data_IF_235262337214
#
_entry.id   IF_235262337214
#
_cell.length_a   1.000
_cell.length_b   1.000
_cell.length_c   1.000
_cell.angle_alpha   90.00
_cell.angle_beta   90.00
_cell.angle_gamma   90.00
#
_symmetry.space_group_name_H-M   'P 1'
#
loop_
_entity.id
_entity.type
_entity.pdbx_description
1 polymer ?
#
# COMPACT_ATOMS: atom_id res chain seq x y z
N UNK A 1 7.24 1.39 -17.48
CA UNK A 1 5.41 2.46 -17.73
C UNK A 1 5.52 2.87 -16.37
N UNK A 2 5.82 4.58 -16.52
CA UNK A 2 5.61 4.96 -15.14
C UNK A 2 3.98 5.38 -15.07
N UNK A 3 3.08 5.32 -14.00
CA UNK A 3 1.89 5.64 -13.33
C UNK A 3 1.98 7.16 -13.58
N UNK A 4 0.99 7.65 -14.17
CA UNK A 4 0.96 9.13 -14.01
C UNK A 4 0.43 9.66 -12.72
N UNK A 5 1.68 10.47 -12.68
CA UNK A 5 1.07 10.90 -10.75
C UNK A 5 -0.23 11.72 -9.94
N UNK A 6 -0.52 11.87 -11.24
CA UNK A 6 -1.97 12.57 -10.72
C UNK A 6 -2.92 11.34 -10.46
N UNK A 7 -2.41 10.22 -11.10
CA UNK A 7 -3.49 8.75 -10.50
C UNK A 7 -3.05 8.25 -9.56
N UNK A 8 -1.99 8.85 -8.45
CA UNK A 8 -1.84 8.09 -7.06
C UNK A 8 -1.35 9.23 -6.25
N UNK A 9 -1.92 8.81 -4.90
CA UNK A 9 -1.73 10.08 -3.64
C UNK A 9 -0.24 9.05 -3.32
N UNK A 10 0.42 9.53 -2.93
CA UNK A 10 1.98 8.79 -1.96
C UNK A 10 1.51 10.08 -0.82
N UNK A 11 1.56 8.78 0.42
CA UNK A 11 1.58 9.96 1.50
C UNK A 11 2.72 8.91 2.70
N UNK A 12 3.34 9.37 3.52
CA UNK A 12 3.68 8.71 4.59
C UNK A 12 2.57 8.91 6.05
N UNK A 13 2.30 7.73 6.93
CA UNK A 13 1.69 7.87 7.90
C UNK A 13 2.30 7.24 9.13
N UNK A 14 1.93 7.78 9.99
CA UNK A 14 2.36 6.52 11.64
C UNK A 14 1.21 5.77 11.68
N UNK A 15 1.88 4.74 11.81
CA UNK A 15 1.62 3.23 11.42
C UNK A 15 0.93 2.83 13.67
N UNK A 16 1.62 3.43 13.98
CA UNK A 16 2.27 3.17 15.73
C UNK A 16 3.02 2.97 16.09
N UNK A 17 3.46 2.06 16.94
CA UNK A 17 4.76 1.24 17.60
C UNK A 17 5.36 0.29 17.29
N UNK A 18 6.13 0.07 16.16
CA UNK A 18 7.07 -1.00 16.11
C UNK A 18 7.06 -1.81 17.22
N UNK A 19 7.67 -3.35 16.61
CA UNK A 19 8.08 -4.27 17.72
C UNK A 19 9.50 -4.14 18.29
N UNK A 20 9.93 -2.89 18.25
CA UNK A 20 11.09 -2.52 18.96
C UNK A 20 11.05 -1.19 19.86
N UNK A 21 9.65 -0.80 19.95
CA UNK A 21 9.33 0.41 20.82
C UNK A 21 9.69 1.73 19.94
N UNK A 22 9.92 1.49 18.85
CA UNK A 22 10.21 2.70 17.94
C UNK A 22 9.42 3.22 16.86
N UNK A 23 8.82 4.84 16.86
CA UNK A 23 8.26 4.85 16.05
C UNK A 23 7.69 4.15 14.91
N UNK A 24 6.80 3.42 14.60
CA UNK A 24 6.48 3.14 12.76
C UNK A 24 5.80 4.12 11.96
N UNK A 25 6.03 4.09 10.85
CA UNK A 25 5.83 5.01 9.82
C UNK A 25 5.52 3.84 8.77
N UNK A 26 4.14 3.98 7.91
CA UNK A 26 3.63 3.17 6.67
C UNK A 26 3.76 4.20 5.54
N UNK A 27 4.21 3.87 4.43
CA UNK A 27 3.65 4.21 3.24
C UNK A 27 2.48 3.63 2.61
N UNK A 28 1.39 5.07 1.87
CA UNK A 28 0.26 4.56 1.58
C UNK A 28 -0.18 5.25 0.30
N UNK A 29 -0.36 4.29 -0.63
CA UNK A 29 -0.85 4.65 -2.17
C UNK A 29 -2.30 4.79 -2.01
N UNK A 30 -2.91 5.75 -2.37
CA UNK A 30 -4.39 6.26 -2.40
C UNK A 30 -4.22 6.01 -3.96
N UNK A 31 -4.97 5.07 -4.69
CA UNK A 31 -5.26 5.10 -6.42
C UNK A 31 -6.27 6.15 -6.90
N UNK A 32 -6.56 7.40 -7.11
CA UNK A 32 -7.44 8.34 -7.77
C UNK A 32 -8.03 7.92 -8.40
N UNK A 33 -7.35 7.79 -9.94
CA UNK A 33 -8.01 7.08 -11.14
C UNK A 33 -7.24 5.69 -11.52
N UNK A 34 -8.45 4.82 -12.13
CA UNK A 34 -7.98 3.56 -11.83
C UNK A 34 -7.66 3.51 -14.22
N UNK A 35 -6.24 2.82 -14.13
CA UNK A 35 -6.08 2.09 -15.46
C UNK A 35 -6.24 1.26 -15.15
N UNK A 36 -6.70 0.60 -16.55
CA UNK A 36 -7.72 -0.95 -16.87
C UNK A 36 -6.05 -1.76 -16.78
N UNK A 37 -4.78 -1.03 -17.29
CA UNK A 37 -3.38 -1.82 -17.55
C UNK A 37 -2.16 -1.95 -16.59
N UNK A 38 -2.51 -0.43 -16.36
CA UNK A 38 -1.44 -0.07 -15.24
C UNK A 38 -1.49 -0.20 -13.85
N UNK A 39 -2.88 -0.16 -13.33
CA UNK A 39 -3.47 -0.17 -11.93
C UNK A 39 -3.32 -1.98 -11.76
N UNK A 40 -3.47 -2.56 -11.99
CA UNK A 40 -3.22 -4.13 -12.13
C UNK A 40 -1.48 -4.48 -11.95
N UNK A 41 -0.65 -3.72 -13.15
CA UNK A 41 0.80 -3.82 -13.41
C UNK A 41 1.22 -3.54 -11.91
N UNK A 42 0.90 -2.35 -11.35
CA UNK A 42 1.31 -2.04 -10.06
C UNK A 42 1.00 -2.52 -9.22
N UNK A 43 -0.28 -3.10 -8.90
CA UNK A 43 -0.71 -3.96 -7.61
C UNK A 43 0.22 -5.46 -7.23
N UNK A 44 0.12 -5.79 -8.84
CA UNK A 44 0.42 -7.59 -9.13
C UNK A 44 2.51 -6.68 -8.68
N UNK A 45 3.02 -5.90 -8.63
CA UNK A 45 4.33 -5.56 -8.39
C UNK A 45 4.61 -4.92 -7.16
N UNK A 46 3.89 -4.64 -6.22
CA UNK A 46 3.48 -3.99 -4.73
C UNK A 46 4.70 -5.00 -3.94
N UNK A 47 4.98 -6.33 -4.00
CA UNK A 47 6.02 -6.88 -2.85
C UNK A 47 7.11 -6.50 -3.65
N UNK A 48 7.66 -6.39 -5.00
CA UNK A 48 8.88 -6.13 -5.73
C UNK A 48 9.02 -4.34 -4.89
N UNK A 49 7.80 -3.25 -4.75
CA UNK A 49 7.89 -2.25 -5.07
C UNK A 49 8.21 -2.15 -3.40
N UNK A 50 7.81 -3.06 -1.96
CA UNK A 50 7.88 -2.63 -0.51
C UNK A 50 9.37 -3.25 -0.39
N UNK A 51 9.91 -4.39 -1.21
CA UNK A 51 11.08 -4.65 -1.15
C UNK A 51 11.84 -3.62 -1.05
N UNK A 52 12.17 -2.86 -2.14
CA UNK A 52 12.86 -1.76 -2.94
C UNK A 52 12.52 -0.81 -1.14
N UNK A 53 11.79 -0.10 -1.20
CA UNK A 53 11.44 0.73 -0.13
C UNK A 53 11.89 0.34 0.78
N UNK A 54 11.88 -1.25 1.46
CA UNK A 54 12.80 -1.09 2.84
C UNK A 54 14.17 -1.48 2.72
N UNK A 55 14.84 -2.09 1.64
CA UNK A 55 16.22 -1.63 1.28
C UNK A 55 16.55 -0.37 1.60
N UNK A 56 15.97 0.81 0.62
CA UNK A 56 16.74 2.12 0.65
C UNK A 56 16.16 2.53 2.33
N UNK A 57 15.54 2.55 3.04
CA UNK A 57 15.13 3.04 4.08
C UNK A 57 15.89 2.22 5.51
N UNK A 58 16.26 0.74 5.00
CA UNK A 58 17.24 0.59 5.75
C UNK A 58 18.81 0.80 5.81
N UNK A 59 19.29 1.31 4.23
CA UNK A 59 20.59 1.98 3.51
C UNK A 59 20.41 3.48 4.30
N UNK A 60 18.98 3.98 5.16
CA UNK A 60 19.47 5.49 5.84
C UNK A 60 18.89 5.43 7.05
N UNK A 61 19.48 6.84 7.19
CA UNK A 61 19.95 6.99 8.74
C UNK A 61 18.47 6.75 9.66
N UNK A 62 17.46 6.87 8.60
CA UNK A 62 15.89 7.21 9.34
C UNK A 62 15.41 6.25 10.28
N UNK A 63 16.05 4.98 9.91
CA UNK A 63 15.99 3.40 11.37
C UNK A 63 16.61 3.95 12.51
N UNK A 64 17.49 5.10 12.86
CA UNK A 64 17.84 5.14 14.25
C UNK A 64 17.03 5.11 14.95
N UNK A 65 16.07 5.94 14.98
CA UNK A 65 14.44 6.61 15.62
C UNK A 65 12.96 6.23 14.95
N UNK A 66 13.43 5.14 14.23
CA UNK A 66 11.63 4.79 13.29
C UNK A 66 11.85 3.61 12.76
N UNK A 67 10.75 3.14 12.52
CA UNK A 67 10.40 2.03 11.90
C UNK A 67 9.02 1.56 10.72
N UNK A 68 9.81 1.29 9.73
CA UNK A 68 8.95 1.29 8.66
C UNK A 68 7.73 -0.27 8.62
N UNK A 69 6.78 0.29 8.85
CA UNK A 69 5.72 -0.92 9.14
C UNK A 69 5.59 -1.89 7.74
N UNK A 70 5.61 -0.57 6.60
CA UNK A 70 5.42 -1.21 5.29
C UNK A 70 4.69 -0.57 4.12
N UNK A 71 4.18 -0.75 2.77
CA UNK A 71 3.13 -0.58 1.76
C UNK A 71 1.64 0.09 1.64
N UNK A 72 1.11 0.16 1.95
CA UNK A 72 -0.42 -0.10 1.61
C UNK A 72 -1.09 0.62 0.44
N UNK A 73 -1.99 0.07 -0.23
CA UNK A 73 -2.10 0.20 -1.55
C UNK A 73 -3.89 0.56 -1.05
N UNK A 74 -4.75 1.57 -1.47
CA UNK A 74 -6.13 1.40 -1.54
C UNK A 74 -6.69 2.09 -2.86
N UNK A 75 -7.98 1.57 -2.92
CA UNK A 75 -8.72 1.61 -3.89
C UNK A 75 -10.01 1.70 -3.69
N UNK A 76 -10.90 3.06 -3.44
CA UNK A 76 -12.06 3.19 -3.18
C UNK A 76 -13.26 2.35 -4.49
N UNK A 77 -14.14 2.53 -3.70
CA UNK A 77 -15.29 2.10 -4.94
C UNK A 77 -15.97 3.32 -5.88
N UNK A 78 -15.38 4.33 -5.58
CA UNK A 78 -15.86 5.90 -5.98
C UNK A 78 -14.46 5.76 -6.87
N UNK A 79 -13.57 5.32 -7.37
CA UNK A 79 -11.90 5.87 -7.78
C UNK A 79 -12.66 5.70 -9.25
N UNK A 80 -12.17 6.35 -9.89
CA UNK A 80 -12.47 6.50 -11.29
C UNK A 80 -12.37 5.76 -12.29
N UNK A 81 -12.59 4.67 -13.12
CA UNK A 81 -12.95 3.75 -13.93
C UNK A 81 -12.49 2.69 -13.38
N UNK A 82 -12.78 2.42 -11.71
CA UNK A 82 -12.64 1.49 -11.00
C UNK A 82 -13.30 0.13 -11.36
N UNK A 83 -13.11 -1.29 -11.86
CA UNK A 83 -13.82 -2.25 -12.13
C UNK A 83 -15.31 -2.31 -11.28
N UNK A 84 -16.23 -2.32 -11.98
CA UNK A 84 -17.67 -2.88 -11.66
C UNK A 84 -17.85 -4.00 -11.44
N UNK A 85 -17.08 -5.26 -11.67
CA UNK A 85 -17.54 -6.63 -11.15
C UNK A 85 -16.03 -7.00 -10.46
N UNK A 86 -15.96 -7.95 -10.17
CA UNK A 86 -15.05 -8.58 -9.33
C UNK A 86 -14.64 -9.91 -10.10
N UNK A 87 -15.20 -9.92 -11.68
CA UNK A 87 -15.28 -11.26 -12.65
C UNK A 87 -13.96 -11.13 -13.53
N UNK A 88 -13.09 -12.20 -12.82
CA UNK A 88 -11.54 -12.47 -13.44
C UNK A 88 -10.18 -11.72 -12.97
N UNK A 89 -10.73 -11.57 -11.41
CA UNK A 89 -9.57 -11.20 -10.25
C UNK A 89 -9.29 -13.14 -10.03
N UNK A 90 -7.61 -13.07 -10.34
CA UNK A 90 -6.92 -14.25 -9.81
C UNK A 90 -6.92 -14.59 -8.11
N UNK A 91 -7.80 -14.18 -7.40
CA UNK A 91 -7.98 -14.45 -6.09
C UNK A 91 -9.45 -13.93 -5.91
N UNK A 92 -10.41 -15.17 -5.17
CA UNK A 92 -10.99 -14.98 -4.98
C UNK A 92 -11.33 -13.73 -3.35
N UNK A 93 -11.73 -12.86 -3.01
CA UNK A 93 -11.63 -12.54 -1.71
C UNK A 93 -12.27 -12.87 -0.59
N UNK A 94 -11.68 -14.05 -0.07
CA UNK A 94 -12.13 -14.67 1.08
C UNK A 94 -12.18 -13.51 1.97
N UNK A 95 -13.50 -12.95 2.68
CA UNK A 95 -13.84 -12.34 3.91
C UNK A 95 -12.73 -13.12 4.86
N UNK A 96 -11.80 -12.13 4.96
CA UNK A 96 -10.97 -12.59 6.31
C UNK A 96 -11.91 -11.99 7.52
N UNK A 97 -12.47 -12.89 8.52
CA UNK A 97 -13.07 -12.59 9.50
C UNK A 97 -12.26 -11.19 10.30
N UNK A 98 -12.99 -10.52 10.71
CA UNK A 98 -12.57 -9.54 10.93
C UNK A 98 -11.47 -9.90 12.45
N UNK A 99 -10.76 -9.71 12.98
CA UNK A 99 -9.92 -10.20 13.88
C UNK A 99 -10.34 -9.05 15.08
N UNK A 100 -10.47 -9.46 16.62
CA UNK A 100 -10.95 -8.79 17.63
C UNK A 100 -10.68 -6.86 17.29
N UNK A 101 -11.46 -6.33 17.71
CA UNK A 101 -11.23 -4.71 17.89
C UNK A 101 -10.65 -4.73 19.38
N UNK A 102 -9.54 -4.44 20.04
CA UNK A 102 -9.29 -4.88 20.86
C UNK A 102 -9.37 -3.13 21.94
N UNK A 103 -10.91 -3.31 22.65
CA UNK A 103 -11.39 -2.03 23.17
C UNK A 103 -10.45 -1.59 23.75
#
# INVERSE_FOLDING_TARGET
MLVPVDYVEVGVKRAGTGPTGLIAFAGYVRIKKWDPVMTPVLLQNMPVIDGRIRKVVRASVILEGTHFAGLWFQATSDTEGAPKALLGLPCELIHQPGGPVAA
#
